data_IF_594951630654
#
_entry.id   IF_594951630654
#
_cell.length_a   1.000
_cell.length_b   1.000
_cell.length_c   1.000
_cell.angle_alpha   90.00
_cell.angle_beta   90.00
_cell.angle_gamma   90.00
#
_symmetry.space_group_name_H-M   'P 1'
#
loop_
_entity.id
_entity.type
_entity.pdbx_description
1 polymer ?
#
# COMPACT_ATOMS: atom_id res chain seq x y z
N UNK A 1 8.24 3.93 22.66
CA UNK A 1 7.73 4.98 21.82
C UNK A 1 6.77 4.65 20.63
N UNK A 2 5.71 4.85 20.80
CA UNK A 2 5.18 4.76 19.58
C UNK A 2 4.95 5.89 18.50
N UNK A 3 5.36 5.37 17.45
CA UNK A 3 5.65 5.97 16.36
C UNK A 3 3.94 6.50 15.56
N UNK A 4 4.11 7.55 15.79
CA UNK A 4 2.32 8.06 14.89
C UNK A 4 2.80 8.74 13.73
N UNK A 5 2.71 8.30 12.49
CA UNK A 5 2.82 8.64 11.36
C UNK A 5 1.57 9.21 10.91
N UNK A 6 1.46 10.03 10.11
CA UNK A 6 0.19 10.68 9.57
C UNK A 6 0.26 9.80 8.17
N UNK A 7 -1.26 9.45 7.37
CA UNK A 7 -0.67 8.47 6.41
C UNK A 7 -0.19 8.89 4.72
N UNK A 8 -0.01 10.31 5.32
CA UNK A 8 0.68 11.14 3.90
C UNK A 8 2.24 10.84 4.38
N UNK A 9 3.04 10.98 5.71
CA UNK A 9 3.97 10.44 6.02
C UNK A 9 4.17 9.06 6.00
N UNK A 10 3.28 8.07 5.76
CA UNK A 10 3.98 7.06 5.74
C UNK A 10 3.64 6.38 3.94
N UNK A 11 3.37 7.31 3.69
CA UNK A 11 2.66 7.07 2.21
C UNK A 11 4.01 7.70 1.40
N UNK A 12 4.85 8.68 1.98
CA UNK A 12 5.78 9.02 1.54
C UNK A 12 7.55 8.47 1.64
N UNK A 13 7.21 7.95 2.67
CA UNK A 13 8.00 6.73 3.25
C UNK A 13 8.36 5.85 2.68
N UNK A 14 6.81 4.92 2.58
CA UNK A 14 6.77 3.97 1.48
C UNK A 14 7.03 4.10 0.08
N UNK A 15 6.52 4.90 -0.25
CA UNK A 15 7.24 5.20 -1.68
C UNK A 15 9.02 5.60 -2.20
N UNK A 16 9.47 6.09 -1.08
CA UNK A 16 11.05 6.35 -0.90
C UNK A 16 11.50 4.86 -0.95
N UNK A 17 10.94 3.84 0.18
CA UNK A 17 11.08 2.69 0.07
C UNK A 17 11.04 1.40 -0.76
N UNK A 18 10.34 1.55 -1.58
CA UNK A 18 9.95 1.48 -2.90
C UNK A 18 10.27 1.97 -4.16
N UNK A 19 11.50 2.68 -4.57
CA UNK A 19 11.60 3.64 -5.39
C UNK A 19 12.03 2.77 -6.72
N UNK A 20 12.30 1.76 -6.52
CA UNK A 20 12.74 0.29 -7.23
C UNK A 20 12.14 0.13 -8.43
N UNK A 21 10.76 -0.05 -8.14
CA UNK A 21 9.46 -0.04 -8.44
C UNK A 21 9.03 1.19 -9.56
N UNK A 22 8.43 0.70 -10.61
CA UNK A 22 7.94 1.64 -11.16
C UNK A 22 6.49 2.04 -10.58
N UNK A 23 5.85 1.52 -9.78
CA UNK A 23 4.49 1.69 -9.22
C UNK A 23 5.05 2.03 -7.81
N UNK A 24 5.77 2.36 -7.56
CA UNK A 24 6.11 2.54 -5.51
C UNK A 24 4.85 3.36 -5.40
N UNK A 25 4.20 4.65 -5.99
CA UNK A 25 3.22 5.51 -5.21
C UNK A 25 2.16 4.89 -5.10
N UNK A 26 1.63 4.19 -6.35
CA UNK A 26 0.46 3.19 -5.97
C UNK A 26 0.41 2.09 -5.55
N UNK A 27 1.70 1.03 -5.46
CA UNK A 27 1.60 0.52 -4.42
C UNK A 27 1.61 0.85 -2.88
N UNK A 28 2.31 1.69 -2.65
CA UNK A 28 1.98 2.33 -1.12
C UNK A 28 0.59 2.49 -0.62
N UNK A 29 -0.14 3.20 -1.87
CA UNK A 29 -1.60 3.30 -1.40
C UNK A 29 -2.72 2.33 -1.56
N UNK A 30 -1.87 1.59 -2.52
CA UNK A 30 -2.73 0.00 -2.11
C UNK A 30 -2.49 -0.63 -1.25
N UNK A 31 -1.36 -0.85 -0.68
CA UNK A 31 -0.97 -1.48 0.73
C UNK A 31 -1.37 -0.69 1.94
N UNK A 32 -1.85 0.34 2.30
CA UNK A 32 -1.70 0.78 2.60
C UNK A 32 -3.62 1.00 2.66
N UNK A 33 -4.12 0.57 1.84
CA UNK A 33 -5.35 1.10 1.74
C UNK A 33 -6.11 -0.27 2.14
N UNK A 34 -5.20 -1.34 1.96
CA UNK A 34 -5.59 -2.98 2.32
C UNK A 34 -5.60 -2.93 4.07
N UNK A 35 -4.42 -2.10 4.59
CA UNK A 35 -4.67 -2.52 5.81
C UNK A 35 -5.34 -1.75 6.58
N UNK A 36 -6.13 -0.97 6.44
CA UNK A 36 -7.17 0.61 6.98
C UNK A 36 -8.20 0.26 6.35
N UNK A 37 -8.67 -1.15 5.50
CA UNK A 37 -9.54 -1.32 4.95
C UNK A 37 -10.47 -0.06 4.38
N UNK A 38 -9.86 0.29 3.95
CA UNK A 38 -10.17 2.21 3.08
C UNK A 38 -10.15 1.94 1.72
N UNK A 39 -10.84 2.73 1.11
CA UNK A 39 -10.31 3.36 -0.54
C UNK A 39 -8.79 4.17 0.18
N UNK A 40 -8.28 4.49 -1.58
CA UNK A 40 -7.72 4.93 -1.79
C UNK A 40 -7.94 6.83 -1.56
N UNK A 41 -9.19 6.90 -2.04
CA UNK A 41 -9.61 8.79 -1.95
C UNK A 41 -9.83 8.93 -0.27
N UNK A 42 -9.82 8.04 0.35
CA UNK A 42 -9.99 8.38 2.02
C UNK A 42 -8.54 9.36 1.99
N UNK A 43 -7.29 8.90 1.25
CA UNK A 43 -6.20 9.10 1.89
C UNK A 43 -5.99 10.90 1.54
N UNK A 44 -6.91 11.08 0.44
CA UNK A 44 -7.15 12.56 -0.33
C UNK A 44 -7.59 13.23 0.43
N UNK A 45 -8.69 12.56 1.28
CA UNK A 45 -10.12 13.50 2.01
C UNK A 45 -8.99 13.76 3.26
N UNK A 46 -8.11 12.67 3.97
CA UNK A 46 -7.49 12.79 5.80
C UNK A 46 -6.65 12.67 5.04
N UNK A 47 -5.11 12.85 4.69
CA UNK A 47 -4.21 13.02 5.12
C UNK A 47 -3.29 13.30 5.91
N UNK A 48 -3.67 13.88 6.92
CA UNK A 48 -2.84 14.08 8.17
C UNK A 48 -3.22 12.82 9.50
N UNK A 49 -4.27 12.23 8.88
CA UNK A 49 -4.60 11.34 9.97
C UNK A 49 -3.60 10.29 10.51
N UNK A 50 -3.61 10.14 11.73
CA UNK A 50 -2.11 9.61 12.55
C UNK A 50 -2.50 8.14 12.03
N UNK A 51 -1.80 7.18 11.77
CA UNK A 51 -1.98 5.82 11.79
C UNK A 51 -1.74 5.10 12.89
N UNK A 52 -2.46 4.56 13.70
CA UNK A 52 -2.27 3.75 15.03
C UNK A 52 -0.92 2.52 14.91
N UNK A 53 -0.50 1.68 15.86
CA UNK A 53 0.23 0.88 15.65
C UNK A 53 -0.03 -0.60 15.00
N UNK A 54 -1.50 -0.90 15.22
CA UNK A 54 -2.53 -2.20 14.64
C UNK A 54 -2.42 -1.32 12.81
N UNK A 55 -2.26 -0.13 12.73
CA UNK A 55 -2.34 -0.11 11.52
C UNK A 55 -0.56 -0.30 10.49
N UNK A 56 0.24 0.91 11.51
CA UNK A 56 1.30 1.05 10.66
C UNK A 56 2.40 -0.67 10.86
N UNK A 57 2.03 -1.44 12.14
CA UNK A 57 3.22 -2.55 11.66
C UNK A 57 2.75 -3.42 10.40
N UNK A 58 1.76 -3.72 9.99
CA UNK A 58 1.18 -4.78 9.15
C UNK A 58 1.75 -3.91 7.70
N UNK A 59 1.32 -2.84 8.11
CA UNK A 59 1.86 -1.57 6.48
C UNK A 59 3.18 -1.86 6.27
N UNK A 60 4.04 -1.67 7.40
CA UNK A 60 5.26 -1.80 7.11
C UNK A 60 5.99 -3.39 6.51
N UNK A 61 5.33 -4.09 7.37
CA UNK A 61 5.56 -5.63 7.08
C UNK A 61 5.43 -5.93 5.41
N UNK A 62 4.06 -5.25 5.02
CA UNK A 62 3.90 -5.23 3.70
C UNK A 62 5.02 -4.99 2.40
N UNK A 63 5.55 -3.22 3.19
CA UNK A 63 6.18 -2.63 2.37
C UNK A 63 7.93 -3.88 2.30
N UNK A 64 8.25 -4.24 3.43
CA UNK A 64 9.11 -5.08 3.56
C UNK A 64 9.30 -5.89 2.65
N UNK A 65 8.04 -6.87 1.98
CA UNK A 65 7.99 -7.76 1.65
C UNK A 65 7.94 -7.61 -0.07
N UNK A 66 7.17 -6.26 0.00
CA UNK A 66 7.22 -5.64 -1.42
C UNK A 66 8.33 -5.06 -2.05
N UNK A 67 9.45 -5.07 -1.14
CA UNK A 67 11.05 -4.45 -1.80
C UNK A 67 11.82 -5.50 -2.11
N UNK A 68 11.11 -6.99 -1.15
CA UNK A 68 11.53 -7.83 -1.99
C UNK A 68 11.48 -8.75 -3.60
N UNK A 69 10.97 -7.63 -3.77
CA UNK A 69 10.00 -8.38 -5.32
C UNK A 69 8.82 -9.08 -5.16
N UNK A 70 8.31 -9.16 -4.01
CA UNK A 70 7.33 -9.97 -3.88
C UNK A 70 6.29 -9.47 -4.82
N UNK A 71 5.23 -9.90 -5.97
CA UNK A 71 4.04 -8.90 -6.57
C UNK A 71 2.71 -8.55 -5.74
N UNK A 72 2.52 -7.31 -5.95
CA UNK A 72 1.48 -6.71 -5.09
C UNK A 72 0.08 -7.62 -4.46
N UNK A 73 0.04 -8.42 -6.21
CA UNK A 73 -0.93 -8.99 -5.87
C UNK A 73 -1.56 -10.25 -4.56
N UNK A 74 0.34 -11.38 -4.47
CA UNK A 74 0.13 -11.67 -3.60
C UNK A 74 0.50 -11.71 -1.77
N UNK A 75 0.50 -9.99 -1.88
CA UNK A 75 0.53 -9.11 -0.21
C UNK A 75 -0.83 -9.08 -0.23
N UNK A 76 -1.47 -8.61 -1.07
CA UNK A 76 -3.23 -8.09 -0.82
C UNK A 76 -4.01 -9.39 -0.23
N UNK A 77 -3.81 -10.61 -1.36
CA UNK A 77 -4.46 -11.77 -1.03
C UNK A 77 -5.64 -11.30 -2.29
N UNK A 78 -5.60 -10.16 -2.51
CA UNK A 78 -6.54 -10.11 -3.81
C UNK A 78 -5.89 -10.39 -4.86
N UNK A 79 -6.33 -11.14 -5.48
CA UNK A 79 -6.42 -11.54 -7.27
C UNK A 79 -7.00 -10.33 -7.64
N UNK A 80 -6.48 -9.51 -7.94
CA UNK A 80 -7.51 -8.68 -9.10
C UNK A 80 -6.80 -10.40 -10.79
N UNK A 81 -7.90 -11.02 -10.52
CA UNK A 81 -8.77 -10.20 -11.63
C UNK A 81 -8.56 -9.47 -13.03
N UNK A 82 -7.32 -9.99 -13.46
CA UNK A 82 -7.66 -9.45 -14.55
C UNK A 82 -8.62 -9.02 -15.49
N UNK A 83 -9.67 -8.34 -15.57
CA UNK A 83 -10.70 -7.44 -16.10
C UNK A 83 -10.37 -7.89 -17.23
N UNK A 84 -9.51 -8.80 -18.13
CA UNK A 84 -9.19 -9.07 -19.44
C UNK A 84 -9.59 -10.53 -19.77
N UNK A 85 -10.96 -10.87 -20.48
CA UNK A 85 -11.20 -11.90 -20.82
C UNK A 85 -10.38 -11.50 -21.97
N UNK A 86 -9.03 -11.88 -22.35
CA UNK A 86 -8.39 -12.17 -23.68
C UNK A 86 -9.61 -13.04 -24.97
N UNK A 87 -10.02 -12.95 -25.62
CA UNK A 87 -10.74 -13.29 -26.82
C UNK A 87 -9.73 -13.30 -27.71
N UNK A 88 -9.31 -14.65 -27.87
CA UNK A 88 -8.22 -14.96 -28.80
C UNK A 88 -9.44 -15.55 -29.98
N UNK A 89 -9.14 -14.98 -30.96
CA UNK A 89 -9.68 -15.42 -32.62
C UNK A 89 -8.35 -15.68 -33.22
#
# INVERSE_FOLDING_TARGET
MSHHLTIKDALAMASKLLINNDSCELDSEVLLAYVMKKSRSYFRAWPEKLLLDDELNPFLDLINQRQTGTPIAYLIGEREFWSRPFEVS
#
